data_IF_719570563680
#
_entry.id   IF_719570563680
#
_cell.length_a   1.000
_cell.length_b   1.000
_cell.length_c   1.000
_cell.angle_alpha   90.00
_cell.angle_beta   90.00
_cell.angle_gamma   90.00
#
_symmetry.space_group_name_H-M   'P 1'
#
loop_
_entity.id
_entity.type
_entity.pdbx_description
1 polymer ?
#
# COMPACT_ATOMS: atom_id res chain seq x y z
N UNK A 1 -6.46 6.51 -0.13
CA UNK A 1 -5.04 6.17 -0.17
C UNK A 1 -5.04 5.22 0.93
N UNK A 2 -5.17 3.82 0.28
CA UNK A 2 -5.05 2.56 1.14
C UNK A 2 -3.09 2.18 0.25
N UNK A 3 -2.37 3.29 1.33
CA UNK A 3 -0.85 2.39 1.06
C UNK A 3 -0.70 1.14 1.36
N UNK A 4 -0.12 0.32 0.64
CA UNK A 4 0.13 -1.07 1.02
C UNK A 4 0.95 -0.74 2.20
N UNK A 5 2.28 -0.01 1.87
CA UNK A 5 3.67 0.71 2.57
C UNK A 5 3.18 1.20 4.29
N UNK A 6 1.83 1.85 4.29
CA UNK A 6 1.40 2.06 5.54
C UNK A 6 1.29 1.19 6.33
N UNK A 7 0.52 -0.09 5.71
CA UNK A 7 -0.20 -1.36 6.50
C UNK A 7 1.05 -2.05 6.92
N UNK A 8 2.04 -2.01 5.47
CA UNK A 8 3.25 -2.80 6.22
C UNK A 8 4.02 -2.17 7.69
N UNK A 9 4.14 -0.88 7.56
CA UNK A 9 4.44 -0.31 8.67
C UNK A 9 4.04 -0.81 10.18
N UNK A 10 3.04 -0.32 9.50
CA UNK A 10 1.65 -0.51 11.06
C UNK A 10 2.02 -1.78 11.61
N UNK A 11 1.62 -2.84 10.95
CA UNK A 11 2.31 -4.20 11.31
C UNK A 11 3.25 -4.92 11.86
N UNK A 12 4.24 -4.18 11.58
CA UNK A 12 5.99 -4.22 11.99
C UNK A 12 5.81 -3.33 13.50
N UNK A 13 5.37 -2.15 13.09
CA UNK A 13 5.13 -1.33 14.65
C UNK A 13 4.71 -2.13 15.77
N UNK A 14 3.35 -2.68 15.59
CA UNK A 14 2.43 -2.59 16.32
C UNK A 14 2.77 -3.88 17.72
N UNK A 15 4.31 -4.66 17.00
CA UNK A 15 5.01 -5.34 18.13
C UNK A 15 5.69 -4.37 18.81
N UNK A 16 5.80 -3.40 19.08
CA UNK A 16 6.35 -2.52 20.24
C UNK A 16 6.10 -1.66 20.60
N UNK A 17 6.43 -1.41 22.12
CA UNK A 17 5.87 -0.06 22.96
C UNK A 17 6.63 0.70 22.54
N UNK A 18 5.90 1.54 21.77
CA UNK A 18 6.55 2.94 21.28
C UNK A 18 5.80 4.33 21.30
N UNK A 19 5.97 5.20 21.62
CA UNK A 19 5.48 6.64 22.02
C UNK A 19 6.09 7.61 20.14
N UNK A 20 5.30 8.29 19.72
CA UNK A 20 5.47 9.25 18.49
C UNK A 20 6.09 10.34 19.40
N UNK A 21 7.36 11.29 18.87
CA UNK A 21 7.61 12.20 19.51
C UNK A 21 7.95 12.95 18.17
N UNK A 22 7.51 14.62 17.90
CA UNK A 22 8.11 15.07 17.44
C UNK A 22 9.90 15.49 17.72
N UNK A 23 10.38 15.92 16.75
CA UNK A 23 12.18 16.10 16.89
C UNK A 23 12.03 17.31 16.43
N UNK A 24 13.15 18.34 16.89
CA UNK A 24 13.33 19.18 15.87
C UNK A 24 14.74 19.23 14.98
N UNK A 25 14.69 19.51 13.63
CA UNK A 25 15.35 19.38 12.98
C UNK A 25 16.93 18.96 13.51
N UNK A 26 17.47 19.98 14.59
CA UNK A 26 19.01 20.04 14.98
C UNK A 26 19.46 18.61 15.66
N UNK A 27 18.29 18.24 16.46
CA UNK A 27 18.05 17.07 17.17
C UNK A 27 18.01 15.79 16.15
N UNK A 28 18.01 15.98 15.05
CA UNK A 28 18.14 14.87 14.16
C UNK A 28 19.17 14.76 12.75
N UNK A 29 19.97 15.96 13.20
CA UNK A 29 21.18 15.98 12.48
C UNK A 29 22.18 15.04 12.19
N UNK A 30 22.09 13.77 13.12
CA UNK A 30 23.12 12.79 13.02
C UNK A 30 22.17 11.44 12.06
N UNK A 31 20.52 11.81 12.21
CA UNK A 31 19.62 10.95 11.25
C UNK A 31 20.01 11.37 10.16
N UNK A 32 19.83 12.38 9.59
CA UNK A 32 20.00 13.69 8.54
C UNK A 32 21.48 13.24 7.70
N UNK A 33 22.63 13.21 8.15
CA UNK A 33 24.04 13.01 7.61
C UNK A 33 23.99 11.15 7.20
N UNK A 34 23.64 10.80 8.24
CA UNK A 34 23.17 8.89 7.83
C UNK A 34 22.10 8.71 6.55
N UNK A 35 21.32 9.73 6.58
CA UNK A 35 20.32 9.31 5.77
C UNK A 35 20.62 9.80 4.40
N UNK A 36 21.76 11.13 4.12
CA UNK A 36 22.45 11.51 3.15
C UNK A 36 23.96 10.83 2.68
N UNK A 37 24.38 9.98 3.59
CA UNK A 37 25.42 9.65 3.26
C UNK A 37 25.51 8.54 2.09
N UNK A 38 26.29 8.67 0.58
CA UNK A 38 26.20 7.90 -0.10
C UNK A 38 26.28 6.23 0.12
N UNK A 39 25.57 5.26 -0.54
CA UNK A 39 25.74 4.10 0.26
C UNK A 39 25.95 3.55 -1.38
N UNK A 40 26.63 2.86 -1.53
CA UNK A 40 26.63 1.93 -3.17
C UNK A 40 25.92 0.73 -2.59
N UNK A 41 25.21 0.77 -3.30
CA UNK A 41 23.86 -0.62 -3.15
C UNK A 41 24.45 -1.19 -4.39
N UNK A 42 24.74 -2.08 -4.12
CA UNK A 42 25.16 -3.28 -5.04
C UNK A 42 24.04 -4.14 -5.55
N UNK A 43 22.89 -4.05 -4.68
CA UNK A 43 22.04 -5.11 -4.99
C UNK A 43 20.44 -4.46 -4.79
N UNK A 44 19.42 -5.22 -5.64
CA UNK A 44 18.27 -4.85 -5.42
C UNK A 44 17.56 -4.91 -4.03
N UNK A 45 17.38 -4.45 -2.89
CA UNK A 45 16.62 -4.26 -1.52
C UNK A 45 15.54 -4.89 -1.62
N UNK A 46 15.48 -5.75 -0.48
CA UNK A 46 14.36 -6.60 -0.58
C UNK A 46 12.76 -5.78 -0.50
N UNK A 47 12.97 -4.64 -0.24
CA UNK A 47 11.53 -3.84 0.11
C UNK A 47 11.41 -3.41 -1.64
N UNK A 48 12.41 -3.27 -2.29
CA UNK A 48 12.26 -2.84 -3.50
C UNK A 48 11.17 -4.39 -4.33
N UNK A 49 12.07 -5.64 -4.00
CA UNK A 49 11.67 -6.75 -4.81
C UNK A 49 10.18 -6.75 -4.27
N UNK A 50 9.59 -6.71 -3.42
CA UNK A 50 8.15 -6.79 -2.24
C UNK A 50 7.49 -5.76 -2.83
N UNK A 51 7.65 -4.72 -3.17
CA UNK A 51 6.72 -3.57 -3.39
C UNK A 51 6.67 -4.16 -4.76
N UNK A 52 7.34 -4.55 -5.96
CA UNK A 52 7.20 -5.01 -7.31
C UNK A 52 5.90 -5.82 -7.62
N UNK A 53 6.11 -7.06 -5.96
CA UNK A 53 5.07 -8.01 -6.52
C UNK A 53 4.26 -7.88 -6.04
N UNK A 54 3.62 -6.70 -4.89
CA UNK A 54 2.90 -6.37 -4.57
C UNK A 54 1.87 -5.13 -5.42
N UNK A 55 2.49 -4.91 -6.39
CA UNK A 55 1.94 -3.79 -7.62
C UNK A 55 1.69 -4.51 -8.41
N UNK A 56 2.36 -5.86 -8.72
CA UNK A 56 2.06 -6.92 -9.74
C UNK A 56 0.77 -7.31 -9.69
N UNK A 57 0.81 -8.01 -8.19
CA UNK A 57 -1.15 -8.68 -7.62
C UNK A 57 -1.81 -7.69 -7.22
N UNK A 58 -1.59 -6.64 -6.98
CA UNK A 58 -2.63 -5.77 -6.81
C UNK A 58 -3.27 -5.31 -8.40
N UNK A 59 -2.28 -4.92 -9.89
CA UNK A 59 -2.57 -4.60 -11.32
C UNK A 59 -3.39 -6.25 -11.65
N UNK A 60 -2.78 -7.59 -11.04
CA UNK A 60 -3.51 -8.71 -11.51
C UNK A 60 -5.16 -9.00 -11.19
N UNK A 61 -4.97 -8.82 -9.46
CA UNK A 61 -6.55 -8.05 -8.98
C UNK A 61 -7.31 -7.43 -9.32
N UNK A 62 -6.87 -6.37 -9.74
CA UNK A 62 -7.88 -5.02 -10.71
C UNK A 62 -8.35 -5.89 -11.58
N UNK A 63 -7.95 -5.92 -12.50
CA UNK A 63 -7.86 -6.26 -13.79
C UNK A 63 -8.85 -7.65 -14.07
N UNK A 64 -8.57 -8.61 -13.42
CA UNK A 64 -9.17 -9.78 -13.10
C UNK A 64 -10.33 -9.99 -12.47
N UNK A 65 -10.77 -9.04 -11.73
CA UNK A 65 -12.05 -9.24 -11.06
C UNK A 65 -12.84 -7.89 -11.35
N UNK A 66 -12.65 -6.68 -12.52
CA UNK A 66 -13.49 -6.33 -13.30
C UNK A 66 -13.45 -7.23 -14.57
N UNK A 67 -13.78 -8.25 -14.27
CA UNK A 67 -13.97 -9.04 -16.08
C UNK A 67 -15.61 -7.91 -16.37
N UNK A 68 -15.62 -7.71 -17.63
CA UNK A 68 -17.03 -7.16 -18.60
C UNK A 68 -17.95 -7.72 -17.89
N UNK A 69 -17.83 -8.91 -17.92
CA UNK A 69 -18.96 -9.55 -17.48
C UNK A 69 -19.95 -9.82 -15.83
N UNK A 70 -18.54 -9.62 -14.90
CA UNK A 70 -19.04 -9.19 -13.70
C UNK A 70 -19.72 -8.36 -13.37
N UNK A 71 -18.65 -7.17 -14.06
CA UNK A 71 -19.93 -5.91 -14.00
C UNK A 71 -21.48 -5.64 -14.12
N UNK A 72 -21.56 -6.65 -15.99
CA UNK A 72 -22.76 -6.44 -16.54
C UNK A 72 -23.45 -7.19 -15.24
N UNK A 73 -23.48 -8.63 -15.02
CA UNK A 73 -24.69 -9.38 -14.50
C UNK A 73 -24.90 -8.70 -12.97
N UNK A 74 -23.99 -8.09 -12.49
CA UNK A 74 -24.05 -7.25 -10.92
C UNK A 74 -24.71 -6.33 -11.22
N UNK A 75 -24.61 -5.48 -12.53
CA UNK A 75 -25.65 -4.36 -12.67
C UNK A 75 -26.95 -4.50 -13.09
N UNK A 76 -27.84 -5.98 -13.97
CA UNK A 76 -28.47 -6.31 -14.59
C UNK A 76 -28.85 -6.93 -12.55
N UNK A 77 -28.78 -7.90 -12.17
CA UNK A 77 -29.36 -8.07 -10.89
C UNK A 77 -29.37 -6.98 -9.75
N UNK A 78 -28.49 -6.28 -9.81
CA UNK A 78 -29.23 -4.67 -9.44
C UNK A 78 -29.88 -4.06 -9.50
N UNK A 79 -30.27 -3.83 -10.82
CA UNK A 79 -31.30 -2.91 -11.40
C UNK A 79 -32.62 -4.11 -11.03
N UNK A 80 -33.01 -5.50 -11.25
CA UNK A 80 -33.79 -6.04 -11.55
C UNK A 80 -34.69 -5.94 -9.88
N UNK A 81 -33.26 -5.61 -8.56
CA UNK A 81 -34.21 -5.91 -7.03
C UNK A 81 -34.69 -4.67 -7.14
N UNK A 82 -34.76 -3.64 -7.66
CA UNK A 82 -35.34 -2.26 -7.37
C UNK A 82 -36.53 -2.16 -8.23
N UNK A 83 -37.10 -2.67 -9.45
CA UNK A 83 -37.77 -3.03 -10.21
C UNK A 83 -39.67 -2.68 -9.31
N UNK A 84 -39.62 -3.34 -7.79
CA UNK A 84 -40.32 -3.48 -7.09
C UNK A 84 -41.24 -1.99 -6.51
N UNK A 85 -39.85 -0.89 -6.91
CA UNK A 85 -39.81 0.32 -6.60
C UNK A 85 -40.64 1.72 -7.91
N UNK A 86 -40.72 1.17 -9.31
CA UNK A 86 -41.13 1.92 -10.26
C UNK A 86 -42.43 1.40 -10.58
#
# INVERSE_FOLDING_TARGET
MTSARLLRYASFLAGFDYTVKFRKGLETQNVDCLYTAPVNQYCISADVSINDEVHQVCASAVFEISSENLIADAIIQGTEKYQELA
#
